data_IF_810706060592
#
_entry.id   IF_810706060592
#
_cell.length_a   1.000
_cell.length_b   1.000
_cell.length_c   1.000
_cell.angle_alpha   90.00
_cell.angle_beta   90.00
_cell.angle_gamma   90.00
#
_symmetry.space_group_name_H-M   'P 1'
#
loop_
_entity.id
_entity.type
_entity.pdbx_description
1 polymer ?
#
# COMPACT_ATOMS: atom_id res chain seq x y z
N UNK A 1 -58.76 -32.36 -37.51
CA UNK A 1 -58.35 -31.99 -38.60
C UNK A 1 -56.81 -30.73 -38.45
N UNK A 2 -55.89 -31.46 -37.69
CA UNK A 2 -54.70 -32.00 -39.41
C UNK A 2 -54.22 -30.86 -39.58
N UNK A 3 -53.01 -30.63 -38.95
CA UNK A 3 -51.94 -30.45 -40.17
C UNK A 3 -51.49 -29.94 -41.63
N UNK A 4 -50.98 -28.69 -41.11
CA UNK A 4 -49.91 -28.41 -42.43
C UNK A 4 -48.58 -27.02 -41.74
N UNK A 5 -47.80 -27.08 -41.22
CA UNK A 5 -46.46 -26.46 -41.77
C UNK A 5 -45.40 -27.63 -42.57
N UNK A 6 -44.90 -26.28 -43.32
CA UNK A 6 -43.11 -26.90 -42.88
C UNK A 6 -42.15 -25.68 -42.99
N UNK A 7 -41.53 -25.11 -42.40
CA UNK A 7 -40.38 -25.72 -42.02
C UNK A 7 -39.34 -24.96 -43.15
N UNK A 8 -38.18 -24.03 -42.47
CA UNK A 8 -36.89 -24.25 -42.88
C UNK A 8 -36.05 -22.87 -42.16
N UNK A 9 -35.23 -23.38 -41.00
CA UNK A 9 -33.78 -23.55 -41.09
C UNK A 9 -33.27 -22.34 -41.65
N UNK A 10 -32.57 -21.83 -41.05
CA UNK A 10 -31.47 -22.02 -39.95
C UNK A 10 -30.60 -21.30 -38.80
N UNK A 11 -29.94 -21.88 -38.50
CA UNK A 11 -29.18 -21.04 -37.33
C UNK A 11 -28.23 -20.26 -36.71
N UNK A 12 -28.53 -19.34 -35.54
CA UNK A 12 -27.41 -19.83 -34.58
C UNK A 12 -26.34 -18.81 -34.69
N UNK A 13 -25.47 -17.70 -33.88
CA UNK A 13 -25.31 -18.00 -32.27
C UNK A 13 -24.52 -16.46 -32.25
N UNK A 14 -24.30 -15.84 -31.01
CA UNK A 14 -23.73 -16.40 -29.71
C UNK A 14 -24.08 -15.61 -28.83
N UNK A 15 -23.58 -15.90 -27.60
CA UNK A 15 -23.51 -15.44 -25.83
C UNK A 15 -22.77 -14.65 -25.72
N UNK A 16 -22.87 -13.52 -24.85
CA UNK A 16 -21.92 -12.63 -24.32
C UNK A 16 -22.10 -12.64 -23.27
N UNK A 17 -21.99 -13.79 -22.20
CA UNK A 17 -22.15 -13.10 -21.17
C UNK A 17 -21.11 -12.18 -20.36
N UNK A 18 -21.60 -10.90 -19.94
CA UNK A 18 -20.64 -10.49 -18.74
C UNK A 18 -21.43 -10.79 -17.61
N UNK A 19 -20.64 -11.14 -16.71
CA UNK A 19 -20.99 -11.15 -15.23
C UNK A 19 -20.47 -10.03 -14.50
N UNK A 20 -20.90 -8.78 -14.83
CA UNK A 20 -20.93 -7.32 -13.49
C UNK A 20 -21.45 -7.65 -11.81
N UNK A 21 -19.60 -8.23 -11.36
CA UNK A 21 -19.67 -8.38 -10.31
C UNK A 21 -19.75 -6.82 -9.84
N UNK A 22 -20.48 -6.54 -8.70
CA UNK A 22 -20.80 -5.71 -8.05
C UNK A 22 -20.16 -4.61 -7.84
N UNK A 23 -19.71 -3.18 -8.29
CA UNK A 23 -19.56 -2.23 -7.48
C UNK A 23 -18.20 -2.01 -6.75
N UNK A 24 -17.03 -2.44 -6.86
CA UNK A 24 -16.11 -1.52 -5.99
C UNK A 24 -15.73 0.02 -7.03
N UNK A 25 -16.61 0.72 -5.73
CA UNK A 25 -16.49 1.96 -5.30
C UNK A 25 -14.83 2.41 -5.66
N UNK A 26 -15.29 3.66 -7.49
CA UNK A 26 -14.71 4.69 -7.95
C UNK A 26 -14.75 5.65 -7.45
N UNK A 27 -13.54 5.98 -6.30
CA UNK A 27 -13.12 7.19 -5.78
C UNK A 27 -11.96 7.50 -6.10
N UNK A 28 -11.80 8.28 -7.58
CA UNK A 28 -10.53 8.62 -8.06
C UNK A 28 -10.09 9.93 -7.70
N UNK A 29 -9.86 10.57 -6.59
CA UNK A 29 -9.20 12.00 -6.26
C UNK A 29 -7.79 11.69 -6.81
N UNK A 30 -7.72 12.92 -7.90
CA UNK A 30 -7.03 13.55 -8.65
C UNK A 30 -4.94 13.73 -8.15
N UNK A 31 -4.65 12.11 -7.55
CA UNK A 31 -3.27 12.33 -7.58
C UNK A 31 -3.04 11.31 -8.58
N UNK A 32 -1.41 10.82 -9.22
CA UNK A 32 -1.72 9.98 -10.06
C UNK A 32 -1.32 8.43 -8.95
N UNK A 33 -1.59 7.31 -9.48
CA UNK A 33 -1.82 6.35 -8.85
C UNK A 33 0.01 5.95 -8.04
N UNK A 34 -0.32 5.99 -6.77
CA UNK A 34 1.41 5.74 -6.01
C UNK A 34 2.07 4.82 -6.78
N UNK A 35 2.89 4.72 -7.07
CA UNK A 35 3.83 4.20 -7.95
C UNK A 35 4.46 2.79 -6.79
N UNK A 36 3.79 2.58 -6.21
CA UNK A 36 3.66 1.06 -5.45
C UNK A 36 2.09 1.12 -4.87
N UNK A 37 1.92 -0.32 -4.98
CA UNK A 37 0.53 -1.08 -4.83
C UNK A 37 0.50 -2.31 -4.06
N UNK A 38 -0.19 -2.48 -3.24
CA UNK A 38 -0.38 -3.42 -2.73
C UNK A 38 -0.68 -4.97 -3.35
N UNK A 39 0.35 -5.84 -3.22
CA UNK A 39 0.05 -7.33 -3.99
C UNK A 39 -1.27 -8.34 -3.38
N UNK A 40 -1.46 -9.34 -3.89
CA UNK A 40 -2.11 -9.98 -3.34
C UNK A 40 -1.54 -11.09 -2.29
N UNK A 41 -0.22 -11.39 -2.84
CA UNK A 41 0.48 -12.06 -1.67
C UNK A 41 2.23 -11.67 -1.29
N UNK A 42 2.50 -11.63 -0.05
CA UNK A 42 1.83 -11.93 0.82
C UNK A 42 0.65 -11.23 1.26
N UNK A 43 0.14 -11.69 2.29
CA UNK A 43 -1.09 -11.21 2.37
C UNK A 43 -0.91 -10.51 4.25
N UNK A 44 -0.86 -9.20 4.48
CA UNK A 44 -0.86 -9.13 6.11
C UNK A 44 -1.66 -8.41 6.59
N UNK A 45 -1.57 -8.32 7.75
CA UNK A 45 -2.65 -7.55 8.98
C UNK A 45 -2.24 -6.61 9.42
N UNK A 46 -2.38 -5.26 8.57
CA UNK A 46 -2.02 -3.91 9.44
C UNK A 46 -3.23 -3.18 9.69
N UNK A 47 -2.90 -2.86 11.07
CA UNK A 47 -3.83 -2.10 11.43
C UNK A 47 -3.14 -0.45 11.48
N UNK A 48 -3.86 0.98 10.93
CA UNK A 48 -3.37 1.70 10.88
C UNK A 48 -3.77 3.18 11.27
N UNK A 49 -3.87 3.86 12.37
CA UNK A 49 -3.87 5.06 12.90
C UNK A 49 -3.67 5.85 13.78
N UNK A 50 -3.89 7.29 13.52
CA UNK A 50 -3.87 8.40 14.20
C UNK A 50 -3.21 8.00 15.61
N UNK A 51 -1.82 8.82 15.74
CA UNK A 51 -1.77 9.21 16.73
C UNK A 51 -3.17 10.15 17.41
N UNK A 52 -3.47 10.26 19.00
CA UNK A 52 -4.52 11.23 19.32
C UNK A 52 -4.15 12.27 19.71
N UNK A 53 -4.53 12.92 18.17
CA UNK A 53 -3.74 14.31 18.30
C UNK A 53 -5.11 15.35 18.27
N UNK A 54 -5.27 16.59 19.23
CA UNK A 54 -6.29 17.71 19.08
C UNK A 54 -6.44 18.20 17.14
N UNK A 55 -5.37 18.22 16.53
CA UNK A 55 -5.22 18.50 15.13
C UNK A 55 -5.70 17.62 14.41
N UNK A 56 -6.72 18.06 13.22
CA UNK A 56 -7.48 17.28 12.27
C UNK A 56 -6.10 16.79 11.06
N UNK A 57 -5.31 17.50 10.84
CA UNK A 57 -4.05 16.90 9.99
C UNK A 57 -3.58 15.83 10.11
N UNK A 58 -3.43 15.36 11.45
CA UNK A 58 -2.70 13.96 11.54
C UNK A 58 -3.66 12.85 10.76
N UNK A 59 -5.20 13.11 10.69
CA UNK A 59 -6.17 12.07 10.39
C UNK A 59 -6.08 12.35 8.93
N UNK A 60 -5.65 13.38 8.22
CA UNK A 60 -5.43 13.26 6.63
C UNK A 60 -4.38 12.68 6.33
N UNK A 61 -3.47 13.36 7.27
CA UNK A 61 -1.91 12.41 6.89
C UNK A 61 -1.94 11.22 6.91
N UNK A 62 -2.63 10.36 8.49
CA UNK A 62 -2.75 8.79 8.49
C UNK A 62 -3.38 8.16 7.36
N UNK A 63 -4.79 9.02 6.29
CA UNK A 63 -5.33 8.14 5.08
C UNK A 63 -4.61 8.56 4.18
N UNK A 64 -3.41 9.06 4.26
CA UNK A 64 -2.51 9.70 2.74
C UNK A 64 -1.46 8.24 2.86
N UNK A 65 -0.82 8.44 3.64
CA UNK A 65 0.12 6.99 4.14
C UNK A 65 -0.20 5.18 4.23
N UNK A 66 -1.71 5.41 4.70
CA UNK A 66 -2.02 4.17 5.01
C UNK A 66 -1.93 3.04 4.22
N UNK A 67 -2.14 3.19 2.85
CA UNK A 67 -1.65 2.40 1.68
C UNK A 67 -0.06 2.58 1.44
N UNK A 68 1.00 3.25 1.72
CA UNK A 68 2.43 2.80 1.97
C UNK A 68 2.69 2.16 3.23
N UNK A 69 2.15 2.80 4.38
CA UNK A 69 2.62 1.55 5.26
C UNK A 69 1.96 -0.20 5.38
N UNK A 70 0.88 -0.39 5.00
CA UNK A 70 0.55 -1.78 4.07
C UNK A 70 1.44 -2.64 3.19
N UNK A 71 1.81 -1.20 2.21
CA UNK A 71 2.83 -2.14 1.54
C UNK A 71 4.67 -2.13 1.83
N UNK A 72 4.71 -1.02 3.16
CA UNK A 72 5.32 -1.49 3.91
C UNK A 72 6.07 -2.51 4.52
N UNK A 73 5.07 -3.12 5.22
CA UNK A 73 4.79 -4.13 6.25
C UNK A 73 4.94 -5.48 4.81
N UNK A 74 4.65 -5.10 3.74
CA UNK A 74 3.93 -6.68 2.11
C UNK A 74 5.61 -6.45 2.31
N UNK A 75 6.14 -5.63 1.84
CA UNK A 75 7.49 -5.86 0.90
C UNK A 75 8.12 -6.04 2.52
N UNK A 76 8.07 -6.01 3.67
CA UNK A 76 9.20 -6.36 4.52
C UNK A 76 8.98 -7.62 4.52
N UNK A 77 7.79 -8.55 5.03
CA UNK A 77 7.70 -9.85 4.92
C UNK A 77 7.73 -10.79 3.58
N UNK A 78 7.65 -10.34 2.30
CA UNK A 78 8.20 -10.75 1.15
C UNK A 78 9.81 -11.09 1.28
N UNK A 79 10.18 -10.13 1.67
CA UNK A 79 11.49 -10.41 2.22
C UNK A 79 12.65 -9.80 0.65
N UNK A 80 12.65 -9.70 0.29
CA UNK A 80 12.66 -8.64 -1.47
C UNK A 80 13.66 -7.49 -0.82
N UNK A 81 15.12 -6.99 -0.53
CA UNK A 81 15.31 -5.89 -0.51
C UNK A 81 15.47 -5.00 -1.69
N UNK A 82 15.06 -5.35 -3.05
CA UNK A 82 14.86 -4.49 -4.07
C UNK A 82 13.61 -3.71 -3.95
N UNK A 83 12.52 -4.67 -3.79
CA UNK A 83 11.54 -4.41 -3.79
C UNK A 83 10.97 -3.54 -2.63
N UNK A 84 11.69 -3.97 -1.82
CA UNK A 84 11.36 -2.81 -0.25
C UNK A 84 11.99 -1.37 -0.22
N UNK A 85 13.22 -1.50 -1.32
CA UNK A 85 14.07 -0.06 -2.07
C UNK A 85 13.11 0.20 -2.50
N UNK A 86 12.65 0.21 -3.50
CA UNK A 86 11.54 0.34 -4.51
C UNK A 86 10.58 1.82 -3.89
N UNK A 87 9.85 1.77 -2.58
CA UNK A 87 9.10 2.33 -2.01
C UNK A 87 9.65 3.26 -1.18
N UNK A 88 10.98 3.40 -1.11
CA UNK A 88 11.78 4.43 -0.70
C UNK A 88 12.13 5.71 -1.83
N UNK A 89 12.22 6.49 -0.92
CA UNK A 89 12.64 8.13 -1.91
C UNK A 89 13.33 7.81 -2.59
N UNK A 90 13.40 8.06 -4.04
CA UNK A 90 14.26 7.89 -4.90
C UNK A 90 15.49 8.61 -5.35
N UNK A 91 15.56 9.45 -4.58
CA UNK A 91 16.75 10.33 -3.78
C UNK A 91 17.85 9.84 -3.30
N UNK A 92 17.43 9.05 -2.05
CA UNK A 92 17.95 8.81 -1.49
C UNK A 92 18.94 7.68 -2.24
N UNK A 93 20.57 7.57 -1.42
CA UNK A 93 21.42 6.80 -2.12
C UNK A 93 21.33 5.37 -0.90
N UNK A 94 21.91 4.36 -0.96
CA UNK A 94 21.92 2.97 -0.28
C UNK A 94 20.59 2.22 0.41
N UNK A 95 18.99 2.47 -0.43
CA UNK A 95 18.27 2.62 -0.22
C UNK A 95 18.39 0.36 0.05
N UNK A 96 18.79 -0.57 -1.13
CA UNK A 96 18.87 -1.55 -0.94
C UNK A 96 19.80 -2.23 0.14
N UNK A 97 20.65 -1.68 0.71
CA UNK A 97 21.32 -1.92 1.76
C UNK A 97 20.55 -1.77 3.40
N UNK A 98 20.00 -0.63 3.63
CA UNK A 98 19.09 -0.41 4.78
C UNK A 98 17.54 -1.68 4.55
N UNK A 99 17.27 -1.74 3.29
CA UNK A 99 16.31 -2.52 2.96
C UNK A 99 16.50 -4.18 3.60
N UNK A 100 17.62 -4.51 3.15
CA UNK A 100 18.17 -5.45 3.76
C UNK A 100 18.54 -5.91 4.86
N UNK A 101 18.97 -4.87 5.42
CA UNK A 101 18.98 -4.65 7.24
C UNK A 101 17.40 -4.58 7.96
N UNK A 102 16.48 -4.07 7.37
CA UNK A 102 15.14 -4.28 8.19
C UNK A 102 14.81 -5.26 7.60
N UNK A 103 14.70 -6.17 6.87
CA UNK A 103 14.14 -7.30 6.29
C UNK A 103 14.78 -8.64 7.41
N UNK A 104 16.46 -8.57 7.57
CA UNK A 104 17.07 -9.11 8.51
C UNK A 104 16.69 -9.15 9.71
N UNK A 105 16.35 -7.98 10.40
CA UNK A 105 16.10 -7.70 11.56
C UNK A 105 14.13 -8.18 11.90
N UNK A 106 13.62 -7.62 11.10
CA UNK A 106 11.99 -7.52 11.07
C UNK A 106 10.59 -8.06 10.51
N UNK A 107 11.55 -8.82 9.45
CA UNK A 107 10.72 -10.05 8.29
C UNK A 107 9.66 -10.77 8.94
N UNK A 108 10.36 -11.82 10.04
CA UNK A 108 9.49 -12.23 11.20
C UNK A 108 8.53 -11.91 12.21
N UNK A 109 9.09 -10.35 12.34
CA UNK A 109 8.02 -9.88 13.17
C UNK A 109 6.73 -9.17 12.09
N UNK A 110 6.57 -9.26 11.02
CA UNK A 110 5.96 -8.68 9.62
C UNK A 110 5.17 -9.81 9.62
N UNK A 111 4.96 -10.89 9.59
CA UNK A 111 4.31 -12.33 9.70
C UNK A 111 3.08 -12.18 10.38
N UNK A 112 3.46 -11.43 11.97
CA UNK A 112 2.13 -11.35 12.95
C UNK A 112 1.71 -10.14 12.50
N UNK A 113 0.34 -9.74 13.29
CA UNK A 113 -0.73 -8.34 12.73
C UNK A 113 0.36 -7.19 13.36
N UNK A 114 0.31 -6.60 12.86
CA UNK A 114 1.24 -4.83 12.91
C UNK A 114 0.01 -3.54 13.00
N UNK A 115 0.34 -3.25 14.27
CA UNK A 115 -0.13 -2.12 15.10
C UNK A 115 0.68 -0.58 14.41
N UNK A 116 0.17 0.28 13.40
CA UNK A 116 1.05 1.21 12.93
C UNK A 116 -0.02 2.59 13.78
N UNK A 117 0.99 3.45 14.18
CA UNK A 117 0.84 4.66 14.79
C UNK A 117 0.66 5.94 14.15
N UNK A 118 0.84 6.41 13.35
CA UNK A 118 1.03 7.84 12.56
C UNK A 118 1.12 9.02 13.41
N UNK A 119 2.37 9.19 14.06
CA UNK A 119 2.72 10.69 14.53
C UNK A 119 1.87 12.11 13.75
N UNK A 120 2.12 12.64 14.96
CA UNK A 120 1.44 14.23 14.47
C UNK A 120 2.27 14.86 14.00
N UNK A 121 2.16 14.96 12.52
CA UNK A 121 3.34 15.72 11.78
C UNK A 121 3.86 17.20 12.41
N UNK A 122 4.90 17.26 12.42
CA UNK A 122 5.48 18.83 13.15
C UNK A 122 5.32 19.50 11.28
N UNK A 123 5.93 18.96 10.38
CA UNK A 123 5.70 19.60 9.14
C UNK A 123 5.04 18.71 8.09
N UNK A 124 4.25 19.36 7.20
CA UNK A 124 3.20 18.65 5.99
C UNK A 124 3.81 17.38 4.80
N UNK A 125 5.11 17.48 5.20
CA UNK A 125 5.78 16.95 3.81
C UNK A 125 6.76 15.99 4.70
N UNK A 126 6.58 15.11 6.00
CA UNK A 126 7.48 14.59 6.81
C UNK A 126 6.79 13.98 7.99
N UNK A 127 6.72 12.58 7.85
CA UNK A 127 5.49 11.85 8.93
C UNK A 127 6.34 10.99 9.84
N UNK A 128 6.14 10.26 10.49
CA UNK A 128 6.87 9.31 11.36
C UNK A 128 5.75 8.35 11.85
N UNK A 129 6.15 7.10 11.60
CA UNK A 129 5.09 6.02 11.94
C UNK A 129 5.99 5.12 12.95
N UNK A 130 5.19 4.75 14.22
CA UNK A 130 5.31 3.56 14.87
C UNK A 130 4.79 2.33 14.71
N UNK A 131 5.54 1.26 14.22
CA UNK A 131 5.22 0.10 13.79
C UNK A 131 5.52 -0.62 15.20
N UNK A 132 4.22 -1.52 15.82
CA UNK A 132 4.04 -2.33 17.08
C UNK A 132 3.30 -3.81 16.51
N UNK A 133 4.60 -4.78 16.24
CA UNK A 133 4.45 -6.35 16.14
C UNK A 133 3.77 -7.48 17.15
N UNK A 134 2.42 -7.79 17.07
CA UNK A 134 2.18 -8.27 17.99
C UNK A 134 3.07 -9.73 18.25
N UNK A 135 3.89 -10.27 17.41
CA UNK A 135 4.69 -11.28 18.04
C UNK A 135 5.60 -10.86 18.65
N UNK A 136 6.48 -9.48 18.64
CA UNK A 136 7.33 -8.42 19.28
C UNK A 136 7.99 -7.61 18.81
N UNK A 137 8.40 -6.67 19.00
CA UNK A 137 9.15 -5.86 18.39
C UNK A 137 9.00 -4.28 18.24
N UNK A 138 9.51 -3.36 17.96
CA UNK A 138 8.99 -2.03 17.63
C UNK A 138 10.06 -1.59 16.36
N UNK A 139 9.59 -0.38 15.69
CA UNK A 139 10.24 0.12 14.22
C UNK A 139 9.42 1.61 14.30
N UNK A 140 10.28 2.31 14.25
CA UNK A 140 9.71 3.76 13.57
C UNK A 140 10.43 3.99 12.40
N UNK A 141 9.57 4.02 11.70
CA UNK A 141 9.33 4.59 10.07
C UNK A 141 9.42 5.96 9.84
N UNK A 142 10.08 6.74 9.24
CA UNK A 142 10.37 8.07 8.77
C UNK A 142 9.61 7.65 7.41
N UNK A 143 8.91 9.11 7.08
CA UNK A 143 8.27 9.53 5.46
C UNK A 143 8.15 10.90 5.35
N UNK A 144 8.60 10.99 4.05
CA UNK A 144 8.74 11.77 3.36
C UNK A 144 7.89 12.30 2.00
N UNK A 145 7.59 13.51 1.47
CA UNK A 145 6.72 13.81 0.44
C UNK A 145 7.57 14.51 -0.52
N UNK A 146 7.53 14.10 -1.64
CA UNK A 146 8.61 14.74 -2.62
C UNK A 146 7.32 13.89 -4.03
N UNK A 147 7.30 15.50 -4.68
CA UNK A 147 6.08 15.87 -6.24
C UNK A 147 5.16 15.35 -6.02
N UNK A 148 4.20 15.25 -4.56
CA UNK A 148 2.79 14.65 -4.09
C UNK A 148 3.00 13.07 -3.55
N UNK A 149 4.00 12.56 -3.82
CA UNK A 149 3.72 11.28 -3.19
C UNK A 149 4.73 11.28 -2.47
N UNK A 150 3.96 10.45 -1.39
CA UNK A 150 4.50 9.51 0.27
C UNK A 150 5.91 8.80 -0.07
N UNK A 151 6.69 8.56 0.22
CA UNK A 151 8.31 7.84 0.30
C UNK A 151 8.51 7.39 1.87
N UNK A 152 9.36 6.22 1.71
CA UNK A 152 9.95 5.14 2.96
C UNK A 152 10.92 6.44 3.26
N UNK A 153 11.64 6.90 4.17
CA UNK A 153 13.15 7.43 4.24
C UNK A 153 13.96 6.49 4.55
N UNK A 154 14.85 6.13 3.49
CA UNK A 154 15.68 4.95 3.67
C UNK A 154 17.16 4.93 3.40
N UNK A 155 18.06 4.40 4.08
CA UNK A 155 19.78 4.78 3.52
C UNK A 155 19.96 6.46 3.82
N UNK A 156 21.26 7.10 2.69
CA UNK A 156 21.47 8.34 3.33
C UNK A 156 20.47 8.99 1.49
N UNK A 157 20.75 10.40 2.20
CA UNK A 157 19.71 11.26 1.97
C UNK A 157 19.21 12.86 2.30
N UNK A 158 18.48 13.39 1.98
CA UNK A 158 18.13 14.85 2.99
C UNK A 158 16.48 14.53 2.56
N UNK A 159 15.49 14.46 3.18
CA UNK A 159 14.25 14.26 3.33
C UNK A 159 13.34 15.17 2.71
N UNK A 160 14.14 16.22 2.61
CA UNK A 160 13.04 18.04 2.19
C UNK A 160 14.18 18.63 1.25
N UNK A 161 15.22 17.29 0.20
CA UNK A 161 15.23 17.94 -0.95
C UNK A 161 15.21 16.54 -1.66
N UNK A 162 14.36 16.62 -2.67
CA UNK A 162 14.23 15.75 -3.80
C UNK A 162 15.45 16.16 -4.90
#
# INVERSE_FOLDING_TARGET
MVLMTPARLWTAAAVAVVGAGTAGVLWWTADGPAPYALQDTPAVTVEVRAENSRYPDTQETTEDVSELVKVYVQRLLAGDAGELAGIGAPWFTGRETQAGEWIRKYQRSADEPVRATVREPVVPYLAQVELRFDGGGEQVVELTRGDGTWWVVMGDGDPVKP
#
